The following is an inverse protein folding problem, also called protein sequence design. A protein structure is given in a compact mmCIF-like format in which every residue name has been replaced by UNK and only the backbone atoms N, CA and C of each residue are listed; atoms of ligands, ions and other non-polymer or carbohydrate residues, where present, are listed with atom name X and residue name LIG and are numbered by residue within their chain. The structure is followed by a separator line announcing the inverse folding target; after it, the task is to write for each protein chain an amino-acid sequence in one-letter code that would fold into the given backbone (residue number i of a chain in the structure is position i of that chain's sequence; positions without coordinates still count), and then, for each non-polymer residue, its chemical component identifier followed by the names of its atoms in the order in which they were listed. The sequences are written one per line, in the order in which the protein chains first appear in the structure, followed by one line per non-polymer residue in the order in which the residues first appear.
data_IF_038144334070
#
_entry.id   IF_038144334070
#
_cell.length_a   1.000
_cell.length_b   1.000
_cell.length_c   1.000
_cell.angle_alpha   90.00
_cell.angle_beta   90.00
_cell.angle_gamma   90.00
#
_symmetry.space_group_name_H-M   'P 1'
#
loop_
_entity.id
_entity.type
_entity.pdbx_description
1 polymer ?
#
# COMPACT_ATOMS: atom_id res chain seq x y z
N UNK A 1 1.22 13.12 22.52
CA UNK A 1 0.12 12.54 21.38
C UNK A 1 0.26 13.76 20.38
N UNK A 2 0.65 15.18 20.56
CA UNK A 2 0.60 16.14 19.63
C UNK A 2 2.23 16.56 18.63
N UNK A 3 3.29 16.36 19.85
CA UNK A 3 4.30 15.54 18.68
C UNK A 3 4.61 14.74 17.76
N UNK A 4 3.67 13.12 18.13
CA UNK A 4 3.94 11.93 17.15
C UNK A 4 2.66 12.42 16.13
N UNK A 5 1.71 13.02 16.14
CA UNK A 5 0.96 13.34 14.96
C UNK A 5 2.03 14.29 14.03
N UNK A 6 2.23 15.47 14.51
CA UNK A 6 3.20 16.70 13.84
C UNK A 6 4.17 15.58 12.89
N UNK A 7 4.70 14.79 13.47
CA UNK A 7 5.73 13.95 12.80
C UNK A 7 5.19 12.78 11.74
N UNK A 8 4.27 12.45 11.95
CA UNK A 8 3.43 11.95 10.86
C UNK A 8 2.58 12.23 10.04
N UNK A 9 2.21 13.71 10.00
CA UNK A 9 1.88 14.55 9.14
C UNK A 9 3.32 14.91 8.15
N UNK A 10 4.73 15.19 8.69
CA UNK A 10 5.43 15.70 7.76
C UNK A 10 6.07 14.49 6.71
N UNK A 11 6.24 13.48 7.25
CA UNK A 11 6.53 12.17 6.94
C UNK A 11 5.77 12.09 5.61
N UNK A 12 4.52 12.45 5.85
CA UNK A 12 3.14 12.08 4.63
C UNK A 12 3.41 12.91 3.87
N UNK A 13 3.89 14.38 3.97
CA UNK A 13 3.96 15.11 3.04
C UNK A 13 5.47 15.06 2.21
N UNK A 14 6.47 14.71 3.44
CA UNK A 14 7.93 14.44 2.41
C UNK A 14 7.67 12.76 1.38
N UNK A 15 7.14 11.95 2.14
CA UNK A 15 6.65 10.94 0.45
C UNK A 15 5.87 11.40 -0.26
N UNK A 16 4.64 12.00 0.08
CA UNK A 16 4.35 13.30 -1.61
C UNK A 16 5.17 13.60 -1.95
N UNK A 17 6.04 14.71 -1.87
CA UNK A 17 7.24 15.24 -2.54
C UNK A 17 7.87 14.25 -3.25
N UNK A 18 8.35 12.80 -2.34
CA UNK A 18 9.24 11.84 -2.95
C UNK A 18 8.56 11.26 -4.15
N UNK A 19 7.15 11.33 -3.92
CA UNK A 19 6.45 10.03 -4.69
C UNK A 19 5.94 11.44 -6.02
N UNK A 20 6.03 12.36 -6.01
CA UNK A 20 5.51 13.63 -6.68
C UNK A 20 5.42 13.50 -8.42
N UNK A 21 6.77 12.58 -9.17
CA UNK A 21 7.38 12.84 -10.32
C UNK A 21 6.31 11.22 -11.00
N UNK A 22 5.95 10.18 -9.88
CA UNK A 22 4.81 9.15 -10.08
C UNK A 22 3.14 9.54 -10.25
N UNK A 23 3.14 10.14 -8.89
CA UNK A 23 1.72 10.88 -9.13
C UNK A 23 1.62 12.09 -10.47
N UNK A 24 2.23 12.79 -10.57
CA UNK A 24 2.20 13.73 -12.28
C UNK A 24 1.81 12.79 -13.00
N UNK A 25 2.64 12.00 -13.33
CA UNK A 25 3.08 10.88 -14.60
C UNK A 25 1.64 10.05 -14.49
N UNK A 26 1.19 9.85 -13.58
CA UNK A 26 0.24 8.68 -12.93
C UNK A 26 -1.26 9.30 -13.62
N UNK A 27 -1.69 10.62 -13.18
CA UNK A 27 -2.91 12.06 -13.65
C UNK A 27 -2.73 12.70 -14.77
N UNK A 28 -1.38 12.98 -14.86
CA UNK A 28 -1.22 14.08 -15.95
C UNK A 28 -0.98 13.22 -17.63
N UNK A 29 -0.44 12.11 -17.50
CA UNK A 29 0.17 11.32 -18.54
C UNK A 29 -0.33 10.04 -18.75
N UNK A 30 -1.53 9.86 -18.09
CA UNK A 30 -2.00 7.97 -17.96
C UNK A 30 -1.08 7.12 -17.57
N UNK A 31 0.54 7.86 -17.40
CA UNK A 31 1.05 6.09 -17.30
C UNK A 31 1.10 5.47 -15.84
N UNK A 32 0.30 3.90 -15.95
CA UNK A 32 0.09 3.61 -14.98
C UNK A 32 1.52 3.37 -13.41
N UNK A 33 0.85 4.03 -12.08
CA UNK A 33 2.18 3.74 -11.28
C UNK A 33 3.00 2.25 -10.98
N UNK A 34 2.17 1.31 -11.39
CA UNK A 34 2.56 -0.20 -11.55
C UNK A 34 2.99 -0.39 -12.92
N UNK A 35 4.33 -0.95 -12.94
CA UNK A 35 4.69 -1.26 -14.85
C UNK A 35 3.84 -1.93 -15.12
N UNK A 36 4.33 -2.35 -16.18
CA UNK A 36 3.16 -3.07 -17.33
C UNK A 36 3.37 -4.50 -17.31
N UNK A 37 4.52 -4.52 -17.02
CA UNK A 37 4.43 -6.76 -16.94
C UNK A 37 4.09 -7.00 -15.05
N UNK A 38 5.16 -7.16 -14.40
CA UNK A 38 4.62 -7.28 -12.74
C UNK A 38 3.40 -7.15 -12.35
N UNK A 39 3.30 -5.64 -12.18
CA UNK A 39 2.48 -4.95 -11.60
C UNK A 39 1.11 -5.23 -11.72
N UNK A 40 0.84 -5.22 -13.50
CA UNK A 40 -0.25 -5.13 -13.69
C UNK A 40 -0.46 -6.55 -14.23
N UNK A 41 -0.10 -7.60 -14.97
CA UNK A 41 -0.34 -8.89 -14.85
C UNK A 41 -0.42 -9.22 -13.81
N UNK A 42 0.24 -9.33 -12.65
CA UNK A 42 0.52 -9.92 -11.43
C UNK A 42 -0.05 -9.22 -10.11
N UNK A 43 0.68 -7.83 -9.78
CA UNK A 43 -0.22 -7.39 -8.78
C UNK A 43 -0.94 -7.06 -8.30
N UNK A 44 -1.53 -5.74 -9.31
CA UNK A 44 -2.88 -5.69 -9.52
C UNK A 44 -4.04 -6.82 -9.42
N UNK A 45 -3.94 -7.60 -9.94
CA UNK A 45 -4.90 -8.57 -10.27
C UNK A 45 -5.08 -9.46 -9.11
N UNK A 46 -3.89 -9.94 -8.38
CA UNK A 46 -3.42 -10.67 -7.31
C UNK A 46 -4.39 -10.05 -6.03
N UNK A 47 -4.36 -8.57 -5.60
CA UNK A 47 -4.65 -7.53 -4.84
C UNK A 47 -6.22 -7.99 -5.04
N UNK A 48 -6.45 -7.71 -5.83
CA UNK A 48 -8.40 -8.02 -6.50
C UNK A 48 -9.29 -9.56 -6.24
N UNK A 49 -7.86 -10.56 -6.53
CA UNK A 49 -8.52 -11.51 -6.46
C UNK A 49 -8.46 -11.81 -4.85
N UNK A 50 -7.32 -11.70 -4.58
CA UNK A 50 -7.36 -12.08 -2.57
C UNK A 50 -8.74 -11.02 -2.00
N UNK A 51 -8.67 -9.97 -2.21
CA UNK A 51 -9.74 -8.96 -1.73
C UNK A 51 -11.14 -9.58 -1.83
N UNK A 52 -11.62 -10.14 -2.95
CA UNK A 52 -13.08 -10.66 -3.33
C UNK A 52 -13.33 -11.84 -2.59
N UNK A 53 -12.21 -12.92 -2.40
CA UNK A 53 -12.05 -14.43 -1.64
C UNK A 53 -12.61 -13.61 -0.73
N UNK A 54 -11.68 -12.85 0.21
CA UNK A 54 -12.15 -12.33 1.26
C UNK A 54 -13.61 -11.49 1.89
N UNK A 55 -13.67 -11.17 0.50
CA UNK A 55 -14.97 -10.31 1.06
C UNK A 55 -16.06 -11.32 1.03
N UNK A 56 -15.96 -12.35 0.49
CA UNK A 56 -16.54 -13.82 0.36
C UNK A 56 -16.82 -14.61 1.57
N UNK A 57 -15.93 -14.45 2.31
CA UNK A 57 -15.05 -15.11 3.67
C UNK A 57 -14.81 -16.32 3.36
N UNK A 58 -14.33 -16.58 2.08
CA UNK A 58 -13.32 -17.47 1.51
C UNK A 58 -11.29 -16.75 2.08
N UNK A 59 -10.66 -17.56 3.05
CA UNK A 59 -9.87 -16.94 3.78
C UNK A 59 -8.56 -17.90 3.41
N UNK A 60 -8.90 -19.18 3.08
CA UNK A 60 -7.60 -19.93 2.69
C UNK A 60 -7.56 -20.70 1.30
N UNK A 61 -9.02 -21.40 1.34
CA UNK A 61 -9.21 -22.07 -0.03
C UNK A 61 -9.90 -21.76 -1.15
N UNK A 62 -10.00 -21.76 -2.46
CA UNK A 62 -10.79 -21.32 -3.34
C UNK A 62 -10.71 -22.19 -4.59
N UNK A 63 -12.05 -23.04 -4.68
CA UNK A 63 -12.31 -23.84 -5.92
C UNK A 63 -11.85 -23.09 -7.63
N UNK A 64 -11.81 -21.90 -7.30
CA UNK A 64 -11.61 -21.34 -8.54
C UNK A 64 -10.40 -20.88 -8.54
N UNK A 65 -8.69 -21.05 -7.94
CA UNK A 65 -7.45 -20.57 -7.75
C UNK A 65 -6.96 -21.97 -8.24
N UNK A 66 -6.15 -21.80 -9.83
CA UNK A 66 -5.83 -23.01 -10.60
C UNK A 66 -7.21 -23.89 -10.32
N UNK A 67 -6.40 -25.35 -10.32
CA UNK A 67 -8.05 -26.60 -10.12
C UNK A 67 -8.39 -26.48 -8.90
N UNK A 68 -8.48 -25.55 -8.23
CA UNK A 68 -8.95 -25.81 -6.98
C UNK A 68 -7.18 -25.71 -5.83
N UNK A 69 -7.28 -24.71 -5.10
CA UNK A 69 -6.37 -24.42 -4.29
C UNK A 69 -6.02 -23.83 -3.16
N UNK A 70 -5.07 -23.73 -1.53
CA UNK A 70 -4.69 -23.12 -1.32
C UNK A 70 -3.89 -21.86 -1.68
N UNK A 71 -5.22 -21.08 -1.80
CA UNK A 71 -4.40 -19.51 -2.51
C UNK A 71 -3.64 -18.65 -1.14
N UNK A 72 -4.05 -19.04 0.38
CA UNK A 72 -3.51 -17.43 1.26
C UNK A 72 -2.17 -18.60 0.78
N UNK A 73 -1.69 -19.44 1.06
CA UNK A 73 -0.04 -19.86 0.87
C UNK A 73 0.28 -19.76 -0.02
N UNK A 74 -0.44 -20.47 -1.42
CA UNK A 74 0.58 -19.73 -2.42
C UNK A 74 0.54 -18.54 -2.84
N UNK A 75 -0.25 -17.46 -2.38
CA UNK A 75 -0.32 -15.97 -2.41
C UNK A 75 0.54 -15.46 -1.52
N UNK A 76 1.21 -16.16 -0.38
CA UNK A 76 1.92 -15.47 0.71
C UNK A 76 3.66 -15.10 0.27
N UNK A 77 3.87 -15.34 -0.59
CA UNK A 77 5.02 -13.97 -0.99
C UNK A 77 4.91 -13.05 -1.92
N UNK A 78 3.05 -12.32 -2.22
CA UNK A 78 3.09 -11.61 -2.95
C UNK A 78 2.33 -10.70 -1.73
N UNK A 79 1.08 -11.22 -1.28
CA UNK A 79 0.09 -10.65 -0.41
C UNK A 79 -0.71 -10.63 0.86
N UNK A 80 -1.20 -12.07 1.00
CA UNK A 80 -1.81 -12.71 1.69
C UNK A 80 -1.18 -12.93 3.33
N UNK A 81 0.04 -12.45 3.10
CA UNK A 81 0.68 -12.05 4.87
C UNK A 81 1.22 -10.90 5.05
N UNK A 82 0.85 -10.27 3.60
CA UNK A 82 1.59 -8.84 3.92
C UNK A 82 0.33 -7.78 4.58
N UNK A 83 0.92 -7.77 6.32
CA UNK A 83 0.00 -7.19 7.12
C UNK A 83 -0.44 -5.52 6.43
N UNK A 84 -0.09 -4.44 6.24
CA UNK A 84 -0.12 -3.69 5.43
C UNK A 84 -1.53 -3.50 4.55
N UNK A 85 -1.33 -5.00 3.59
CA UNK A 85 -1.95 -5.15 2.90
C UNK A 85 -3.34 -5.23 3.11
N UNK A 86 -3.21 -6.52 4.47
CA UNK A 86 -4.61 -6.96 5.18
C UNK A 86 -5.07 -5.84 5.96
N UNK A 87 -4.75 -4.75 6.51
CA UNK A 87 -5.00 -3.47 7.18
C UNK A 87 -5.94 -2.60 5.78
N UNK A 88 -5.53 -2.70 4.60
CA UNK A 88 -5.72 -1.84 3.59
C UNK A 88 -7.02 -2.46 3.29
N UNK A 89 -7.14 -3.48 3.26
CA UNK A 89 -8.36 -4.83 2.71
C UNK A 89 -9.74 -4.47 3.95
N UNK A 90 -9.29 -4.49 5.47
CA UNK A 90 -10.18 -4.21 6.65
C UNK A 90 -10.74 -2.37 6.38
N UNK A 91 -9.80 -1.47 6.03
CA UNK A 91 -10.21 -0.36 5.70
C UNK A 91 -11.14 -0.42 4.60
N UNK A 92 -10.82 -0.91 3.33
CA UNK A 92 -11.68 -1.37 2.23
C UNK A 92 -13.11 -1.63 2.06
N UNK A 93 -12.88 -3.08 3.65
CA UNK A 93 -14.19 -3.19 3.57
C UNK A 93 -15.08 -2.22 4.46
N UNK A 94 -14.42 -2.00 5.44
CA UNK A 94 -14.95 -0.47 6.48
C UNK A 94 -15.77 0.82 5.63
N UNK A 95 -15.22 0.99 4.72
CA UNK A 95 -15.51 2.29 3.79
C UNK A 95 -16.49 1.68 3.06
N UNK A 96 -16.71 -0.05 2.48
CA UNK A 96 -17.68 -0.29 1.51
C UNK A 96 -19.14 0.29 2.36
N UNK A 97 -18.80 0.05 3.67
CA UNK A 97 -20.11 0.19 4.12
C UNK A 97 -20.76 1.58 4.93
N UNK A 98 -20.37 2.76 4.08
CA UNK A 98 -20.74 4.43 3.77
C UNK A 98 -20.35 4.73 2.61
N UNK A 99 -19.48 3.90 1.65
CA UNK A 99 -19.33 4.44 0.20
C UNK A 99 -19.35 3.32 -0.74
N UNK A 100 -20.48 3.66 -1.61
CA UNK A 100 -20.28 2.94 -3.21
C UNK A 100 -18.85 2.74 -3.56
N UNK A 101 -17.71 1.98 -3.03
CA UNK A 101 -16.75 1.58 -4.09
C UNK A 101 -16.27 0.54 -4.75
N UNK A 102 -16.63 0.85 -6.04
CA UNK A 102 -16.25 -0.32 -7.35
C UNK A 102 -15.00 -0.60 -7.28
N UNK A 103 -15.02 -2.07 -6.56
CA UNK A 103 -13.41 -2.80 -6.40
C UNK A 103 -13.05 -3.67 -7.42
N UNK A 104 -14.31 -3.57 -8.20
CA UNK A 104 -13.67 -4.54 -9.54
C UNK A 104 -12.86 -4.04 -10.46
N UNK A 105 -12.95 -2.32 -10.69
CA UNK A 105 -12.45 -1.73 -11.34
C UNK A 105 -10.63 -1.97 -11.24
N UNK A 106 -10.11 -2.36 -11.94
CA UNK A 106 -8.31 -2.19 -12.20
C UNK A 106 -8.35 -0.37 -11.84
N UNK A 107 -8.68 0.28 -11.85
CA UNK A 107 -8.21 1.67 -11.64
C UNK A 107 -8.49 2.09 -10.29
N UNK A 108 -9.28 1.26 -10.02
CA UNK A 108 -9.27 1.52 -8.16
C UNK A 108 -8.33 0.66 -7.52
N UNK A 109 -7.33 -0.20 -7.86
CA UNK A 109 -6.69 -0.95 -7.35
C UNK A 109 -5.32 -0.30 -7.40
N UNK A 110 -5.01 0.32 -8.34
CA UNK A 110 -4.12 1.23 -9.17
C UNK A 110 -3.93 2.42 -8.40
N UNK A 111 -5.07 2.98 -8.07
CA UNK A 111 -5.02 4.37 -7.28
C UNK A 111 -4.97 3.82 -5.67
N UNK A 112 -5.69 2.76 -5.20
CA UNK A 112 -5.08 2.35 -3.94
C UNK A 112 -3.36 1.79 -4.04
N UNK A 113 -2.95 1.05 -5.25
CA UNK A 113 -1.72 0.45 -5.22
C UNK A 113 -0.57 2.25 -4.62
N UNK A 114 -1.01 3.20 -4.99
CA UNK A 114 -0.40 4.80 -5.44
C UNK A 114 -0.57 4.95 -3.94
N UNK A 115 -1.74 4.71 -3.13
CA UNK A 115 -1.79 5.55 -1.56
C UNK A 115 -0.84 4.56 -0.83
N UNK A 116 -1.24 3.46 -0.94
CA UNK A 116 -0.65 2.50 -0.15
C UNK A 116 1.63 2.99 -0.25
N UNK A 117 1.67 2.81 -1.49
CA UNK A 117 3.24 3.30 -1.75
C UNK A 117 3.42 4.47 -0.78
N UNK A 118 2.91 5.63 -1.01
CA UNK A 118 2.96 7.23 -0.13
C UNK A 118 2.92 6.62 1.44
N UNK A 119 2.01 5.78 1.75
CA UNK A 119 1.88 5.62 3.50
C UNK A 119 3.04 4.75 3.68
N UNK A 120 3.56 3.61 2.81
CA UNK A 120 4.29 3.02 2.94
C UNK A 120 5.72 3.36 3.50
N UNK A 121 6.01 4.46 2.22
CA UNK A 121 7.23 5.87 2.27
C UNK A 121 7.38 6.47 3.89
N UNK A 122 6.00 6.65 3.62
CA UNK A 122 6.01 7.83 5.06
C UNK A 122 6.28 6.76 6.05
N UNK A 123 5.70 5.58 6.37
CA UNK A 123 6.30 4.28 7.69
C UNK A 123 7.65 4.35 7.82
N UNK A 124 8.33 4.15 6.55
CA UNK A 124 9.61 3.86 6.21
C UNK A 124 10.68 5.01 6.65
N UNK A 125 10.30 6.13 6.11
CA UNK A 125 10.89 7.43 6.87
C UNK A 125 10.82 7.80 8.20
N UNK A 126 9.68 7.57 8.95
CA UNK A 126 9.03 7.81 9.83
C UNK A 126 10.32 6.35 10.80
N UNK A 127 10.85 5.28 10.49
CA UNK A 127 11.06 4.34 11.35
C UNK A 127 12.47 5.15 11.07
N UNK A 128 13.06 5.24 9.90
CA UNK A 128 14.81 5.68 9.68
C UNK A 128 14.65 6.81 10.63
N UNK A 129 14.11 8.13 10.13
CA UNK A 129 13.99 8.96 11.23
C UNK A 129 14.33 8.56 13.05
N UNK A 130 13.42 7.65 13.35
CA UNK A 130 13.56 7.37 14.67
C UNK A 130 14.87 6.64 15.24
N UNK A 131 15.47 5.73 14.02
CA UNK A 131 16.12 5.22 14.04
C UNK A 131 17.71 6.14 14.31
N UNK A 132 17.45 6.82 13.15
CA UNK A 132 18.87 7.63 13.15
C UNK A 132 18.60 9.05 14.37
N UNK A 133 17.62 9.47 15.07
CA UNK A 133 17.42 10.03 16.09
C UNK A 133 18.42 9.81 17.18
N UNK A 134 17.82 8.42 17.71
CA UNK A 134 18.92 6.93 18.26
C UNK A 134 20.38 7.30 18.09
N UNK A 135 20.54 7.48 16.88
CA UNK A 135 22.18 7.28 17.02
C UNK A 135 22.79 8.49 17.05
N UNK A 136 22.23 9.76 16.11
CA UNK A 136 22.84 11.12 16.36
C UNK A 136 22.18 11.98 17.20
N UNK A 137 21.78 11.43 17.70
CA UNK A 137 20.62 12.30 18.22
C UNK A 137 20.53 14.09 18.12
N UNK A 138 20.87 13.48 16.83
CA UNK A 138 20.71 15.82 16.32
C UNK A 138 18.85 15.29 15.58
N UNK A 139 18.05 15.62 15.84
CA UNK A 139 16.39 15.97 14.96
C UNK A 139 16.68 16.04 13.12
N UNK A 140 17.54 17.22 12.66
CA UNK A 140 17.10 17.74 11.53
C UNK A 140 17.88 16.96 10.77
N UNK A 141 19.26 16.64 11.45
CA UNK A 141 19.89 15.73 10.74
C UNK A 141 19.42 14.26 10.39
N UNK A 142 18.35 13.52 11.42
CA UNK A 142 17.71 12.30 11.15
C UNK A 142 16.62 12.70 10.32
N UNK A 143 16.19 13.47 10.44
CA UNK A 143 15.04 13.64 9.30
C UNK A 143 15.68 13.94 7.86
N UNK A 144 17.02 14.57 7.58
CA UNK A 144 17.48 14.24 6.62
C UNK A 144 17.77 12.86 5.80
N UNK A 145 18.54 12.56 6.68
CA UNK A 145 19.25 10.43 6.52
C UNK A 145 17.22 9.72 6.42
N UNK A 146 16.60 10.78 6.61
CA UNK A 146 15.21 9.65 6.80
C UNK A 146 14.41 9.87 5.01
N UNK A 147 14.84 10.74 4.56
CA UNK A 147 14.31 11.86 3.45
C UNK A 147 15.16 10.94 2.09
N UNK A 148 16.60 10.47 2.82
CA UNK A 148 17.42 10.17 1.09
C UNK A 148 17.11 8.57 0.98
#
# INVERSE_FOLDING_TARGET
MKRILSYSILFIILSIIGHSYIIFRFYHDGILSTGPNDGMEQMVPIQMYLFNQWSQGNIFYSTNFGLGGDFFTDLSYYFSTNILFIINVLVILFLKLFISLDTHQIMFWMNNALIISVIKGAIAMYCTYLYGKHITKHKVLSIFIAFI
#
